data_IF_669458285573
#
_entry.id   IF_669458285573
#
_cell.length_a   1.000
_cell.length_b   1.000
_cell.length_c   1.000
_cell.angle_alpha   90.00
_cell.angle_beta   90.00
_cell.angle_gamma   90.00
#
_symmetry.space_group_name_H-M   'P 1'
#
loop_
_entity.id
_entity.type
_entity.pdbx_description
1 polymer ?
#
# COMPACT_ATOMS: atom_id res chain seq x y z
N UNK A 1 -3.24 -8.92 6.19
CA UNK A 1 -4.16 -8.95 7.53
C UNK A 1 -5.28 -10.24 6.94
N UNK A 2 -5.88 -9.86 6.07
CA UNK A 2 -6.97 -10.71 5.58
C UNK A 2 -6.42 -12.24 4.93
N UNK A 3 -5.24 -12.39 4.17
CA UNK A 3 -4.79 -13.70 4.03
C UNK A 3 -4.11 -14.36 4.97
N UNK A 4 -3.38 -13.27 6.20
CA UNK A 4 -2.86 -14.19 7.76
C UNK A 4 -4.65 -14.73 8.26
N UNK A 5 -5.65 -14.52 8.30
CA UNK A 5 -6.39 -14.84 8.98
C UNK A 5 -6.86 -16.02 8.05
N UNK A 6 -7.17 -16.60 7.27
CA UNK A 6 -7.70 -17.43 6.45
C UNK A 6 -6.48 -18.75 6.76
N UNK A 7 -5.16 -18.46 6.77
CA UNK A 7 -4.22 -19.31 7.11
C UNK A 7 -4.47 -19.74 8.54
N UNK A 8 -4.20 -18.99 9.49
CA UNK A 8 -4.63 -19.22 11.34
C UNK A 8 -6.15 -20.23 11.15
N UNK A 9 -6.81 -19.53 10.61
CA UNK A 9 -7.87 -20.44 11.00
C UNK A 9 -8.75 -21.43 10.57
N UNK A 10 -7.58 -21.38 9.26
CA UNK A 10 -7.99 -23.10 8.51
C UNK A 10 -9.30 -22.71 7.59
N UNK A 11 -9.74 -21.28 7.23
CA UNK A 11 -11.49 -20.99 6.71
C UNK A 11 -10.71 -19.84 5.66
N UNK A 12 -11.19 -20.08 4.96
CA UNK A 12 -11.17 -19.63 3.65
C UNK A 12 -12.31 -18.06 3.45
N UNK A 13 -13.30 -18.49 3.80
CA UNK A 13 -14.57 -17.30 4.59
C UNK A 13 -14.28 -16.35 5.74
N UNK A 14 -13.10 -16.76 6.25
CA UNK A 14 -13.13 -15.91 7.52
C UNK A 14 -12.04 -14.82 6.74
N UNK A 15 -12.58 -13.67 7.02
CA UNK A 15 -12.18 -12.21 6.23
C UNK A 15 -12.20 -11.67 5.00
N UNK A 16 -13.95 -11.87 4.61
CA UNK A 16 -14.05 -12.01 2.80
C UNK A 16 -13.26 -10.42 2.53
N UNK A 17 -13.23 -10.54 0.92
CA UNK A 17 -12.77 -9.14 0.44
C UNK A 17 -13.09 -7.46 0.69
N UNK A 18 -14.25 -7.56 0.83
CA UNK A 18 -15.74 -7.04 1.25
C UNK A 18 -15.28 -6.27 2.39
N UNK A 19 -15.04 -7.43 3.97
CA UNK A 19 -14.73 -6.94 5.02
C UNK A 19 -13.68 -6.52 5.45
N UNK A 20 -12.48 -6.46 4.13
CA UNK A 20 -11.13 -6.15 4.40
C UNK A 20 -11.22 -4.51 4.28
N UNK A 21 -12.08 -4.73 2.87
CA UNK A 21 -12.44 -3.25 2.46
C UNK A 21 -12.95 -2.23 3.19
N UNK A 22 -14.01 -2.66 3.92
CA UNK A 22 -14.74 -2.06 4.49
C UNK A 22 -14.06 -1.37 5.95
N UNK A 23 -13.19 -2.54 6.25
CA UNK A 23 -12.26 -2.06 7.43
C UNK A 23 -11.27 -1.17 7.14
N UNK A 24 -10.67 -0.91 6.06
CA UNK A 24 -9.48 0.28 5.46
C UNK A 24 -10.40 1.14 5.48
N UNK A 25 -11.91 1.38 5.18
CA UNK A 25 -12.62 2.58 4.85
C UNK A 25 -13.45 3.23 6.16
N UNK A 26 -14.95 2.87 6.35
CA UNK A 26 -15.78 3.47 6.84
C UNK A 26 -15.94 2.96 8.27
N UNK A 27 -14.94 1.66 8.44
CA UNK A 27 -15.14 0.80 9.68
C UNK A 27 -13.90 1.45 10.08
N UNK A 28 -12.53 1.82 9.80
CA UNK A 28 -11.88 2.41 10.16
C UNK A 28 -11.69 3.70 10.64
N UNK A 29 -12.49 4.33 9.83
CA UNK A 29 -12.76 5.49 10.32
C UNK A 29 -13.22 5.64 11.55
N UNK A 30 -14.49 4.82 11.64
CA UNK A 30 -15.01 4.87 13.06
C UNK A 30 -14.43 4.54 14.25
N UNK A 31 -13.11 3.40 13.61
CA UNK A 31 -12.49 3.04 15.43
C UNK A 31 -11.82 3.98 15.12
N UNK A 32 -11.10 5.40 14.35
CA UNK A 32 -11.01 6.41 15.15
C UNK A 32 -11.70 7.55 15.01
N UNK A 33 -12.65 7.73 15.55
CA UNK A 33 -13.71 8.81 15.78
C UNK A 33 -14.25 9.69 14.64
N UNK A 34 -13.97 9.21 13.31
CA UNK A 34 -13.91 9.84 12.28
C UNK A 34 -14.99 9.53 11.14
N UNK A 35 -15.69 8.63 11.61
CA UNK A 35 -16.77 7.83 10.63
C UNK A 35 -17.78 9.18 10.09
N UNK A 36 -18.39 9.81 10.54
CA UNK A 36 -18.90 11.08 10.41
C UNK A 36 -18.25 11.95 9.45
N UNK A 37 -17.30 11.97 9.25
CA UNK A 37 -16.39 13.01 8.42
C UNK A 37 -15.67 12.30 7.15
N UNK A 38 -15.56 10.85 7.45
CA UNK A 38 -14.37 10.43 6.67
C UNK A 38 -14.99 8.98 6.19
N UNK A 39 -14.05 8.32 5.28
CA UNK A 39 -14.65 6.67 5.14
C UNK A 39 -15.48 6.17 4.21
N UNK A 40 -16.27 7.42 3.66
CA UNK A 40 -16.92 7.02 2.67
C UNK A 40 -17.51 7.91 1.51
N UNK A 41 -18.03 8.04 0.76
CA UNK A 41 -18.44 8.79 -0.36
C UNK A 41 -19.92 9.08 0.13
N UNK A 42 -19.86 9.79 0.68
CA UNK A 42 -21.45 10.24 1.20
C UNK A 42 -21.83 11.93 1.29
N UNK A 43 -22.41 12.63 0.85
CA UNK A 43 -22.88 13.95 0.72
C UNK A 43 -22.48 14.22 2.27
N UNK A 44 -22.16 15.16 2.42
CA UNK A 44 -21.05 16.41 4.09
C UNK A 44 -20.34 15.93 4.60
N UNK A 45 -19.62 14.52 4.43
CA UNK A 45 -18.37 14.06 4.03
C UNK A 45 -16.93 14.99 3.30
N UNK A 46 -16.04 14.79 3.98
CA UNK A 46 -15.07 15.24 3.31
C UNK A 46 -14.45 14.18 1.76
N UNK A 47 -14.41 14.70 1.15
CA UNK A 47 -13.90 14.52 -0.22
C UNK A 47 -12.62 13.51 -0.36
N UNK A 48 -12.52 12.64 0.41
CA UNK A 48 -11.24 11.44 0.85
C UNK A 48 -11.32 10.32 -0.30
N UNK A 49 -11.02 10.00 -1.40
CA UNK A 49 -10.96 8.90 -2.21
C UNK A 49 -9.76 8.91 -2.82
N UNK A 50 -9.65 7.39 -3.24
CA UNK A 50 -8.58 6.97 -4.68
C UNK A 50 -9.63 6.85 -6.05
N UNK A 51 -9.15 7.12 -7.03
CA UNK A 51 -9.44 6.23 -8.14
C UNK A 51 -8.07 5.20 -8.56
N UNK A 52 -9.01 4.02 -8.61
CA UNK A 52 -8.29 2.33 -8.68
C UNK A 52 -8.26 2.47 -10.69
N UNK A 53 -7.06 2.24 -11.24
CA UNK A 53 -7.27 2.01 -12.65
C UNK A 53 -7.31 0.44 -12.94
N UNK A 54 -8.58 -0.19 -13.17
CA UNK A 54 -8.82 -1.53 -13.38
C UNK A 54 -8.07 -2.26 -14.52
N UNK A 55 -7.44 -1.37 -15.59
CA UNK A 55 -6.46 -1.97 -17.18
C UNK A 55 -5.16 -2.01 -16.38
N UNK A 56 -4.99 -2.61 -15.60
CA UNK A 56 -3.53 -3.18 -15.18
C UNK A 56 -3.49 -4.63 -15.16
N UNK A 57 -2.17 -5.00 -15.06
CA UNK A 57 -2.10 -6.45 -15.07
C UNK A 57 -2.96 -7.38 -13.88
N UNK A 58 -2.50 -6.43 -12.33
CA UNK A 58 -2.25 -6.97 -11.54
C UNK A 58 -3.85 -7.09 -11.14
N UNK A 59 -4.94 -6.69 -11.42
CA UNK A 59 -6.48 -6.46 -11.98
C UNK A 59 -6.97 -7.33 -12.96
N UNK A 60 -6.40 -7.89 -13.81
CA UNK A 60 -6.78 -8.33 -14.51
C UNK A 60 -7.06 -10.27 -14.05
N UNK A 61 -8.17 -10.70 -14.69
CA UNK A 61 -9.24 -10.38 -15.10
C UNK A 61 -10.36 -9.59 -14.43
N UNK A 62 -11.37 -8.84 -15.38
CA UNK A 62 -12.37 -8.09 -14.17
C UNK A 62 -13.48 -8.68 -15.19
N UNK A 63 -14.12 -9.48 -13.49
CA UNK A 63 -15.72 -9.74 -13.91
C UNK A 63 -16.41 -8.52 -13.16
N UNK A 64 -17.67 -8.36 -14.19
CA UNK A 64 -18.73 -6.96 -13.72
C UNK A 64 -20.15 -8.30 -13.58
N UNK A 65 -19.93 -9.06 -14.47
CA UNK A 65 -21.50 -9.81 -14.48
C UNK A 65 -21.29 -10.96 -14.61
N UNK A 66 -21.66 -12.05 -14.34
CA UNK A 66 -22.35 -12.47 -13.27
C UNK A 66 -22.06 -12.09 -11.51
N UNK A 67 -20.41 -12.62 -11.94
CA UNK A 67 -19.86 -12.47 -10.60
C UNK A 67 -18.97 -11.56 -10.86
N UNK A 68 -18.53 -10.87 -9.62
CA UNK A 68 -17.51 -9.74 -9.49
C UNK A 68 -16.34 -9.97 -8.49
N UNK A 69 -15.30 -9.38 -9.16
CA UNK A 69 -14.26 -9.30 -8.73
C UNK A 69 -13.32 -8.50 -7.99
N UNK A 70 -13.99 -7.07 -8.62
CA UNK A 70 -13.11 -5.80 -8.55
C UNK A 70 -12.32 -5.94 -6.64
N UNK A 71 -13.51 -6.34 -5.97
CA UNK A 71 -12.68 -5.90 -4.72
C UNK A 71 -12.05 -7.16 -3.87
N UNK A 72 -12.20 -8.28 -4.76
CA UNK A 72 -11.05 -9.32 -4.48
C UNK A 72 -9.59 -8.85 -4.69
N UNK A 73 -9.41 -8.51 -6.21
CA UNK A 73 -9.08 -7.75 -6.88
C UNK A 73 -8.18 -6.88 -6.19
N UNK A 74 -8.61 -6.16 -5.50
CA UNK A 74 -8.22 -4.91 -4.85
C UNK A 74 -7.51 -5.12 -3.45
N UNK A 75 -7.94 -6.10 -2.70
CA UNK A 75 -7.58 -6.63 -1.55
C UNK A 75 -6.14 -7.80 -1.53
N UNK A 76 -6.58 -8.61 -2.92
CA UNK A 76 -6.11 -9.83 -2.60
C UNK A 76 -4.31 -9.80 -4.09
N UNK A 77 -4.70 -8.87 -5.12
CA UNK A 77 -3.68 -8.36 -5.95
C UNK A 77 -2.90 -7.29 -6.15
N UNK A 78 -3.71 -6.23 -5.85
CA UNK A 78 -3.39 -4.48 -6.16
C UNK A 78 -2.10 -4.67 -5.30
N UNK A 79 -1.19 -3.70 -5.79
CA UNK A 79 -0.06 -3.47 -4.63
C UNK A 79 -0.18 -1.64 -4.50
N UNK A 80 -0.76 -0.84 -5.13
CA UNK A 80 -1.03 0.55 -4.78
C UNK A 80 -0.31 1.26 -6.10
N UNK A 81 -0.06 0.65 -7.30
CA UNK A 81 0.45 1.02 -8.71
C UNK A 81 -0.60 1.29 -9.50
N UNK A 82 -1.45 0.73 -9.08
CA UNK A 82 -3.14 1.15 -9.52
C UNK A 82 -3.81 1.99 -9.12
N UNK A 83 -3.32 2.67 -8.50
CA UNK A 83 -3.91 3.82 -8.02
C UNK A 83 -3.74 5.35 -9.19
N UNK A 84 -4.37 6.20 -9.43
CA UNK A 84 -4.27 6.57 -10.58
C UNK A 84 -4.52 7.99 -9.89
N UNK A 85 -5.49 8.14 -9.00
CA UNK A 85 -5.75 9.40 -8.74
C UNK A 85 -5.95 9.25 -6.65
N UNK A 86 -5.66 10.10 -6.44
CA UNK A 86 -5.63 10.56 -4.86
C UNK A 86 -6.01 11.80 -4.52
N UNK A 87 -7.30 11.93 -4.06
CA UNK A 87 -8.16 13.19 -3.29
C UNK A 87 -8.12 13.57 -1.39
N UNK A 88 -7.68 14.14 -1.37
CA UNK A 88 -7.59 14.62 0.16
C UNK A 88 -8.72 15.88 0.37
N UNK A 89 -9.59 15.95 1.47
CA UNK A 89 -10.54 17.09 1.51
C UNK A 89 -11.16 18.16 0.15
N UNK A 90 -11.20 17.12 -1.31
CA UNK A 90 -11.54 17.22 -2.48
C UNK A 90 -10.36 18.01 -2.88
N UNK A 91 -9.09 18.04 -2.59
CA UNK A 91 -8.00 18.36 -3.26
C UNK A 91 -7.32 17.16 -3.93
N UNK A 92 -7.03 16.99 -5.08
CA UNK A 92 -6.18 16.63 -5.51
C UNK A 92 -4.59 16.52 -5.68
N UNK A 93 -3.81 15.51 -4.81
CA UNK A 93 -2.81 14.96 -4.03
C UNK A 93 -1.87 14.16 -4.85
N UNK A 94 -2.30 13.68 -5.64
CA UNK A 94 -2.02 12.51 -6.55
C UNK A 94 -2.48 12.08 -7.50
N UNK A 95 -1.68 12.39 -8.77
CA UNK A 95 -2.43 11.63 -10.17
C UNK A 95 -1.18 11.64 -11.10
N UNK A 96 -1.57 10.01 -11.61
CA UNK A 96 -0.76 9.44 -12.89
C UNK A 96 0.69 9.38 -12.66
N UNK A 97 1.37 9.56 -11.07
CA UNK A 97 2.45 8.99 -10.98
C UNK A 97 2.88 10.67 -10.48
N UNK A 98 2.33 10.86 -10.39
CA UNK A 98 3.05 12.91 -10.03
C UNK A 98 1.71 13.24 -8.97
N UNK A 99 2.91 13.88 -7.80
CA UNK A 99 2.07 14.72 -6.61
C UNK A 99 2.23 15.64 -6.65
N UNK A 100 0.93 16.74 -6.11
CA UNK A 100 0.43 17.97 -6.31
C UNK A 100 1.55 19.09 -6.20
N UNK A 101 2.19 18.66 -4.69
CA UNK A 101 2.63 19.67 -4.19
C UNK A 101 4.37 18.48 -3.74
N UNK A 102 4.76 17.91 -4.41
CA UNK A 102 6.10 17.26 -3.65
C UNK A 102 6.94 16.67 -5.28
N UNK A 103 7.96 16.87 -5.67
CA UNK A 103 8.16 16.11 -6.25
C UNK A 103 9.51 15.80 -6.03
N UNK A 104 9.36 14.11 -5.58
CA UNK A 104 10.08 13.16 -5.37
C UNK A 104 11.26 12.58 -5.54
N UNK A 105 11.30 13.11 -6.89
CA UNK A 105 13.01 12.72 -7.37
C UNK A 105 13.88 13.75 -6.53
N UNK A 106 13.89 14.96 -6.58
CA UNK A 106 14.67 15.63 -5.80
C UNK A 106 15.07 15.12 -4.52
N UNK A 107 14.35 13.95 -3.74
CA UNK A 107 14.93 13.62 -2.77
C UNK A 107 15.60 12.59 -2.48
N UNK A 108 15.66 11.49 -3.62
CA UNK A 108 16.65 10.35 -3.94
C UNK A 108 17.96 10.97 -4.00
N UNK A 109 18.55 12.03 -4.44
CA UNK A 109 19.79 12.27 -4.08
C UNK A 109 20.09 12.37 -2.54
N UNK A 110 19.30 13.24 -2.06
CA UNK A 110 19.11 13.32 -0.50
C UNK A 110 19.36 12.05 0.28
N UNK A 111 18.23 10.83 -0.08
CA UNK A 111 18.44 9.91 0.90
C UNK A 111 19.66 8.50 0.54
N UNK A 112 20.08 9.04 -0.27
CA UNK A 112 21.25 8.09 -0.84
C UNK A 112 22.14 8.62 -0.48
N UNK A 113 22.67 9.85 -0.11
CA UNK A 113 23.42 10.40 0.68
C UNK A 113 23.27 10.05 2.54
N UNK A 114 22.10 9.90 3.12
CA UNK A 114 21.99 9.82 4.07
C UNK A 114 22.69 8.30 4.08
N UNK A 115 21.80 7.51 3.29
CA UNK A 115 22.04 5.93 3.20
C UNK A 115 23.34 5.44 3.55
N UNK A 116 24.38 6.19 2.36
CA UNK A 116 25.74 5.56 2.39
C UNK A 116 26.69 6.04 4.04
N UNK A 117 26.35 7.68 4.58
CA UNK A 117 26.51 7.71 5.59
C UNK A 117 26.25 6.66 7.04
N UNK A 118 24.70 6.08 6.84
CA UNK A 118 24.65 5.05 7.83
C UNK A 118 25.20 3.69 7.80
N UNK A 119 25.35 3.34 6.39
CA UNK A 119 26.40 2.34 5.99
C UNK A 119 27.45 2.20 6.74
N UNK A 120 28.25 3.44 6.51
CA UNK A 120 29.59 3.62 6.51
C UNK A 120 29.63 3.40 8.14
N UNK A 121 28.65 4.05 9.38
CA UNK A 121 28.65 4.18 10.59
C UNK A 121 28.50 2.52 10.89
N UNK A 122 27.54 1.70 10.45
CA UNK A 122 26.91 -0.11 10.97
C UNK A 122 27.67 -1.02 10.45
N UNK A 123 28.91 -0.44 9.79
CA UNK A 123 29.68 -1.70 8.96
C UNK A 123 30.43 -2.30 10.18
N UNK A 124 30.83 -1.84 11.20
CA UNK A 124 31.62 -2.64 12.19
C UNK A 124 30.86 -3.66 12.48
N UNK A 125 29.38 -3.17 12.86
CA UNK A 125 28.34 -3.84 13.94
C UNK A 125 27.95 -4.67 12.82
N UNK A 126 27.25 -4.72 11.85
CA UNK A 126 26.83 -5.66 10.62
C UNK A 126 27.77 -6.51 10.58
N UNK A 127 29.28 -6.57 10.42
CA UNK A 127 30.07 -7.58 9.86
C UNK A 127 30.19 -8.19 10.98
N UNK A 128 29.67 -8.07 12.52
CA UNK A 128 29.76 -8.76 13.52
C UNK A 128 28.82 -9.45 13.94
N UNK A 129 27.81 -8.83 13.38
CA UNK A 129 26.11 -9.85 13.39
C UNK A 129 26.22 -10.33 12.48
N UNK A 130 26.32 -10.29 11.20
CA UNK A 130 25.80 -10.91 9.72
C UNK A 130 27.31 -11.56 9.67
N UNK A 131 27.84 -12.32 9.86
CA UNK A 131 29.39 -12.99 9.88
C UNK A 131 29.03 -13.72 8.70
N UNK A 132 28.00 -14.58 8.53
CA UNK A 132 27.76 -15.86 7.08
C UNK A 132 26.99 -14.45 5.83
N UNK A 133 26.07 -13.62 6.04
CA UNK A 133 25.75 -12.83 4.96
C UNK A 133 26.87 -12.10 4.74
N UNK A 134 27.54 -11.19 5.70
CA UNK A 134 28.87 -10.24 4.97
C UNK A 134 30.38 -11.33 4.31
N UNK A 135 29.91 -12.32 4.70
CA UNK A 135 31.40 -13.36 4.08
C UNK A 135 30.48 -13.08 2.45
N UNK A 136 29.36 -13.54 2.70
CA UNK A 136 28.58 -13.84 0.87
C UNK A 136 28.47 -12.26 0.21
N UNK A 137 28.57 -11.46 0.86
CA UNK A 137 27.91 -10.38 0.19
C UNK A 137 29.43 -9.67 -0.39
N UNK A 138 30.62 -9.98 0.53
CA UNK A 138 31.60 -9.43 -0.13
C UNK A 138 32.60 -10.55 -1.21
N UNK A 139 31.86 -12.06 -0.75
CA UNK A 139 32.20 -12.55 -1.91
C UNK A 139 31.17 -12.65 -3.23
N UNK A 140 30.26 -12.16 -3.27
CA UNK A 140 29.44 -11.42 -4.75
C UNK A 140 28.31 -12.53 -4.76
N UNK A 141 28.06 -13.26 -3.89
CA UNK A 141 27.19 -14.63 -3.78
C UNK A 141 25.39 -13.89 -3.02
N UNK A 142 25.81 -12.96 -3.00
CA UNK A 142 24.14 -12.36 -2.54
C UNK A 142 24.17 -10.86 -3.38
#
# INVERSE_FOLDING_TARGET
MALFNKIKYQDPEVMPAWRALRMATIEGARAVGLGDIIGSLEAGKEADFIAIDLDKPTMLPVFTHPMRNIVPNIVYSARGEEVSLCAVQGQVIYRDGEFANVDYRDYFGEVNKHTDAIGRRAKKEFDEINGTNSQFMREGKL
#
